data_IF_270368317345
#
_entry.id   IF_270368317345
#
_cell.length_a   1.000
_cell.length_b   1.000
_cell.length_c   1.000
_cell.angle_alpha   90.00
_cell.angle_beta   90.00
_cell.angle_gamma   90.00
#
_symmetry.space_group_name_H-M   'P 1'
#
loop_
_entity.id
_entity.type
_entity.pdbx_description
1 polymer ?
#
# COMPACT_ATOMS: atom_id res chain seq x y z
N UNK A 1 -16.55 2.97 -17.33
CA UNK A 1 -17.05 1.61 -17.91
C UNK A 1 -17.01 0.62 -16.50
N UNK A 2 -18.09 0.03 -16.27
CA UNK A 2 -18.45 -1.03 -15.41
C UNK A 2 -16.93 -2.38 -15.70
N UNK A 3 -16.39 -2.90 -15.16
CA UNK A 3 -15.52 -4.10 -15.55
C UNK A 3 -16.30 -5.38 -16.15
N UNK A 4 -15.90 -5.89 -17.27
CA UNK A 4 -16.88 -7.13 -17.12
C UNK A 4 -16.82 -7.99 -15.84
N UNK A 5 -18.15 -8.25 -15.41
CA UNK A 5 -18.60 -9.28 -14.29
C UNK A 5 -17.26 -10.38 -14.77
N UNK A 6 -16.81 -11.02 -15.20
CA UNK A 6 -16.86 -12.61 -15.27
C UNK A 6 -15.09 -12.55 -15.15
N UNK A 7 -14.24 -10.98 -15.47
CA UNK A 7 -12.94 -11.09 -14.96
C UNK A 7 -12.92 -10.94 -13.39
N UNK A 8 -14.41 -10.20 -12.50
CA UNK A 8 -13.76 -9.61 -10.99
C UNK A 8 -14.24 -11.19 -10.16
N UNK A 9 -15.08 -12.01 -10.95
CA UNK A 9 -14.89 -12.97 -10.93
C UNK A 9 -13.86 -14.33 -10.80
N UNK A 10 -13.25 -14.11 -11.53
CA UNK A 10 -11.74 -14.59 -11.69
C UNK A 10 -10.75 -13.79 -10.63
N UNK A 11 -11.05 -12.68 -11.05
CA UNK A 11 -9.65 -12.43 -10.44
C UNK A 11 -10.60 -12.95 -8.91
N UNK A 12 -11.42 -12.54 -7.81
CA UNK A 12 -11.77 -13.10 -6.74
C UNK A 12 -11.22 -14.33 -6.57
N UNK A 13 -11.97 -14.93 -7.39
CA UNK A 13 -11.72 -16.51 -7.51
C UNK A 13 -9.88 -16.81 -7.39
N UNK A 14 -9.21 -16.16 -8.20
CA UNK A 14 -7.62 -16.39 -8.15
C UNK A 14 -6.79 -15.86 -6.81
N UNK A 15 -7.07 -15.01 -6.33
CA UNK A 15 -6.91 -14.19 -5.13
C UNK A 15 -7.14 -14.67 -3.65
N UNK A 16 -8.68 -15.29 -4.03
CA UNK A 16 -9.29 -16.04 -2.77
C UNK A 16 -8.43 -17.38 -2.64
N UNK A 17 -8.20 -18.10 -3.71
CA UNK A 17 -6.81 -19.35 -3.65
C UNK A 17 -6.17 -18.76 -3.17
N UNK A 18 -5.09 -17.74 -3.68
CA UNK A 18 -4.09 -17.51 -2.94
C UNK A 18 -4.08 -17.40 -1.47
N UNK A 19 -4.68 -17.15 -0.67
CA UNK A 19 -5.07 -16.87 0.89
C UNK A 19 -4.37 -18.28 1.31
N UNK A 20 -5.51 -19.11 0.31
CA UNK A 20 -4.83 -20.80 1.18
C UNK A 20 -3.90 -21.21 0.43
N UNK A 21 -3.30 -21.12 -0.56
CA UNK A 21 -2.20 -21.58 -1.15
C UNK A 21 -0.78 -20.92 -0.81
N UNK A 22 -0.73 -19.65 -0.66
CA UNK A 22 0.43 -19.33 0.50
C UNK A 22 0.69 -19.13 1.90
N UNK A 23 1.21 -20.18 2.31
CA UNK A 23 1.22 -20.85 3.56
C UNK A 23 3.26 -20.24 4.11
N UNK A 24 3.59 -19.70 3.15
CA UNK A 24 5.12 -19.27 3.60
C UNK A 24 5.53 -18.45 4.99
N UNK A 25 6.18 -18.99 5.89
CA UNK A 25 6.58 -18.35 6.97
C UNK A 25 7.46 -17.21 7.01
N UNK A 26 7.69 -16.68 5.89
CA UNK A 26 7.96 -15.31 5.96
C UNK A 26 6.80 -14.37 6.36
N UNK A 27 7.25 -13.82 7.56
CA UNK A 27 6.73 -12.86 7.91
C UNK A 27 7.28 -11.58 8.52
N UNK A 28 7.49 -10.71 7.74
CA UNK A 28 8.62 -9.77 8.09
C UNK A 28 7.80 -9.24 9.41
N UNK A 29 8.30 -8.07 10.35
CA UNK A 29 8.04 -7.40 10.94
C UNK A 29 6.56 -6.82 10.60
N UNK A 30 6.39 -5.97 9.62
CA UNK A 30 4.93 -5.34 9.44
C UNK A 30 3.91 -5.98 9.35
N UNK A 31 3.84 -7.54 8.98
CA UNK A 31 2.71 -8.37 8.93
C UNK A 31 1.90 -8.97 10.73
N UNK A 32 2.80 -8.66 11.64
CA UNK A 32 2.36 -9.27 13.19
C UNK A 32 2.17 -7.81 13.56
N UNK A 33 2.92 -6.54 13.35
CA UNK A 33 2.91 -5.11 13.77
C UNK A 33 1.45 -4.29 13.09
N UNK A 34 0.89 -5.38 12.11
CA UNK A 34 -0.67 -4.37 11.72
C UNK A 34 -1.44 -4.91 12.44
N UNK A 35 -1.43 -6.42 12.36
CA UNK A 35 -2.83 -7.37 13.03
C UNK A 35 -2.76 -7.34 14.27
N UNK A 36 -1.56 -7.57 15.38
CA UNK A 36 -1.84 -7.52 16.71
C UNK A 36 -1.79 -5.88 17.25
N UNK A 37 -1.39 -5.21 16.64
CA UNK A 37 -1.44 -3.84 17.28
C UNK A 37 -3.34 -3.60 16.84
N UNK A 38 -3.96 -4.11 15.77
CA UNK A 38 -5.46 -3.75 15.55
C UNK A 38 -5.86 -4.37 16.68
N UNK A 39 -5.69 -5.94 16.79
CA UNK A 39 -6.13 -6.62 17.75
C UNK A 39 -6.55 -6.06 19.23
N UNK A 40 -5.20 -5.16 19.58
CA UNK A 40 -4.53 -4.77 20.77
C UNK A 40 -5.49 -3.31 20.94
N UNK A 41 -5.72 -2.27 20.21
CA UNK A 41 -6.71 -1.33 19.92
C UNK A 41 -8.10 -1.88 19.96
N UNK A 42 -8.54 -3.18 20.32
CA UNK A 42 -10.07 -3.29 20.32
C UNK A 42 -10.05 -4.31 22.15
N UNK A 43 -8.44 -4.76 22.28
CA UNK A 43 -8.61 -5.53 24.10
C UNK A 43 -8.46 -4.36 24.86
N UNK A 44 -7.56 -3.25 24.60
CA UNK A 44 -7.36 -2.40 25.79
C UNK A 44 -8.67 -1.56 25.95
N UNK A 45 -9.27 -2.04 26.56
CA UNK A 45 -10.21 -1.30 27.24
C UNK A 45 -9.83 -0.42 28.48
N UNK A 46 -8.92 -0.92 29.14
CA UNK A 46 -8.01 -0.81 30.58
C UNK A 46 -6.89 -0.38 30.66
N UNK A 47 -6.33 0.91 30.64
CA UNK A 47 -4.84 1.26 31.67
C UNK A 47 -4.74 0.16 32.79
N UNK A 48 -3.44 -0.19 33.03
CA UNK A 48 -3.58 -1.50 34.37
C UNK A 48 -3.99 -0.14 35.33
N UNK A 49 -3.80 0.90 35.34
CA UNK A 49 -3.73 2.37 36.16
C UNK A 49 -4.96 3.08 36.58
N UNK A 50 -5.90 2.45 35.54
CA UNK A 50 -7.41 2.99 35.49
C UNK A 50 -7.43 5.02 35.91
N UNK A 51 -6.04 5.60 34.83
CA UNK A 51 -6.03 6.70 35.06
C UNK A 51 -6.29 7.30 33.79
N UNK A 52 -6.43 6.91 32.44
CA UNK A 52 -6.93 6.94 30.82
C UNK A 52 -8.37 6.85 30.74
N UNK A 53 -8.76 7.76 30.36
CA UNK A 53 -9.84 7.63 29.20
C UNK A 53 -10.16 6.57 28.49
N UNK A 54 -11.33 6.13 28.16
CA UNK A 54 -11.51 5.04 27.32
C UNK A 54 -11.05 4.77 25.79
N UNK A 55 -10.44 4.20 25.23
CA UNK A 55 -9.99 4.09 24.00
C UNK A 55 -11.55 4.76 23.10
N UNK A 56 -11.56 5.25 22.36
CA UNK A 56 -12.85 5.49 21.45
C UNK A 56 -13.59 3.62 20.86
N UNK A 57 -12.54 3.01 20.53
CA UNK A 57 -12.69 2.16 19.82
C UNK A 57 -12.98 0.85 21.11
N UNK A 58 -12.65 0.94 22.51
CA UNK A 58 -12.57 0.26 23.74
C UNK A 58 -13.76 -0.59 23.82
N UNK A 59 -13.71 -1.92 23.71
CA UNK A 59 -14.35 -3.10 23.99
C UNK A 59 -15.27 -3.43 25.37
N UNK A 60 -15.87 -3.43 25.62
CA UNK A 60 -16.60 -4.55 26.93
C UNK A 60 -15.91 -6.21 26.50
N UNK A 61 -14.60 -6.18 27.82
CA UNK A 61 -14.66 -7.91 27.60
C UNK A 61 -15.29 -8.89 28.23
N UNK A 62 -16.43 -8.79 27.61
CA UNK A 62 -17.00 -10.05 27.91
C UNK A 62 -17.40 -11.50 27.11
N UNK A 63 -16.76 -11.15 26.00
CA UNK A 63 -16.65 -12.02 24.80
C UNK A 63 -15.74 -12.70 24.34
N UNK A 64 -14.72 -12.76 24.82
CA UNK A 64 -13.63 -12.87 24.79
C UNK A 64 -12.80 -12.57 26.06
N UNK A 65 -12.60 -14.12 27.16
CA UNK A 65 -12.15 -14.25 28.36
C UNK A 65 -10.24 -13.87 28.13
N UNK A 66 -9.87 -13.02 27.59
CA UNK A 66 -8.91 -12.80 27.03
C UNK A 66 -7.98 -11.06 27.12
N UNK A 67 -7.79 -10.50 28.36
CA UNK A 67 -7.40 -9.05 28.78
C UNK A 67 -5.88 -9.12 28.48
N UNK A 68 -5.42 -7.81 27.84
CA UNK A 68 -3.83 -7.77 27.28
C UNK A 68 -3.37 -8.64 26.58
N UNK A 69 -4.37 -8.70 25.51
CA UNK A 69 -3.09 -9.83 24.24
C UNK A 69 -2.70 -8.70 22.83
N UNK A 70 -1.60 -8.68 22.87
CA UNK A 70 -1.06 -7.69 21.88
C UNK A 70 0.15 -6.90 22.18
N UNK A 71 1.37 -7.29 20.91
CA UNK A 71 2.89 -6.66 21.39
C UNK A 71 2.60 -5.37 20.77
N UNK A 72 2.86 -4.29 21.31
CA UNK A 72 3.41 -2.92 20.88
C UNK A 72 5.21 -3.28 20.75
N UNK A 73 5.61 -3.46 19.75
CA UNK A 73 6.73 -3.46 19.41
C UNK A 73 7.39 -1.77 19.73
N UNK A 74 8.88 -1.69 19.88
CA UNK A 74 9.09 -0.26 20.11
C UNK A 74 9.24 0.45 19.10
N UNK A 75 8.99 0.31 17.98
CA UNK A 75 8.90 1.59 17.02
C UNK A 75 7.57 1.99 17.32
N UNK A 76 6.50 1.44 17.69
CA UNK A 76 5.29 2.14 18.10
C UNK A 76 5.70 2.63 19.52
N UNK A 77 6.30 2.71 20.14
CA UNK A 77 6.61 3.53 21.58
C UNK A 77 7.47 4.62 21.21
N UNK A 78 8.41 4.53 20.05
CA UNK A 78 8.89 5.64 19.18
C UNK A 78 7.68 6.38 18.72
N UNK A 79 6.65 6.33 17.88
CA UNK A 79 5.62 6.67 17.10
C UNK A 79 6.54 6.64 15.68
N UNK A 80 6.92 5.76 15.71
CA UNK A 80 7.84 5.34 14.19
C UNK A 80 6.26 5.13 12.89
N UNK A 81 5.35 4.21 13.20
CA UNK A 81 4.25 3.76 12.78
C UNK A 81 2.67 4.37 12.64
N UNK A 82 2.13 4.39 11.81
CA UNK A 82 0.74 4.98 11.88
C UNK A 82 -0.32 4.52 12.15
N UNK A 83 -0.94 4.68 12.81
CA UNK A 83 -2.37 3.98 12.95
C UNK A 83 -3.47 3.64 11.83
N UNK A 84 -3.39 4.59 10.84
CA UNK A 84 -4.09 4.51 10.23
C UNK A 84 -3.91 3.27 9.29
N UNK A 85 -3.28 2.40 9.33
CA UNK A 85 -3.16 1.34 8.46
C UNK A 85 -3.74 0.01 9.69
N UNK A 86 -3.43 0.02 10.65
CA UNK A 86 -3.96 -0.97 11.88
C UNK A 86 -5.24 -0.96 12.01
N UNK A 87 -5.95 0.41 12.28
CA UNK A 87 -7.30 0.86 12.51
C UNK A 87 -8.28 0.47 11.11
N UNK A 88 -7.95 -0.07 10.22
CA UNK A 88 -8.63 -0.71 9.14
C UNK A 88 -8.98 -1.87 9.61
N UNK A 89 -7.54 -3.04 10.03
CA UNK A 89 -8.14 -4.11 10.54
C UNK A 89 -9.00 -4.08 12.18
N UNK A 90 -8.84 -2.98 12.57
CA UNK A 90 -9.28 -2.44 14.01
C UNK A 90 -11.15 -3.12 13.31
N UNK A 91 -11.18 -1.84 12.77
CA UNK A 91 -12.75 -2.07 12.20
C UNK A 91 -12.97 -2.99 11.91
N UNK A 92 -12.62 -3.95 11.10
CA UNK A 92 -13.20 -5.39 10.65
C UNK A 92 -13.22 -6.34 11.67
N UNK A 93 -12.55 -6.48 12.96
CA UNK A 93 -12.42 -6.82 14.10
C UNK A 93 -13.89 -6.52 14.75
N UNK A 94 -14.49 -5.23 15.03
CA UNK A 94 -15.33 -4.17 15.31
C UNK A 94 -16.41 -4.99 14.80
N UNK A 95 -16.66 -5.30 13.14
CA UNK A 95 -18.09 -5.51 12.55
C UNK A 95 -17.94 -7.09 12.93
N UNK A 96 -16.69 -7.67 12.81
CA UNK A 96 -17.09 -8.99 13.46
C UNK A 96 -17.80 -9.66 14.85
N UNK A 97 -17.37 -8.98 15.87
CA UNK A 97 -17.58 -8.65 17.23
C UNK A 97 -18.84 -8.33 17.59
N UNK A 98 -19.27 -7.22 16.76
CA UNK A 98 -20.96 -6.59 16.62
C UNK A 98 -22.07 -7.75 15.86
N UNK A 99 -20.99 -8.55 15.18
CA UNK A 99 -22.23 -9.92 14.60
C UNK A 99 -22.17 -11.20 15.68
N UNK A 100 -21.39 -10.49 16.71
CA UNK A 100 -21.16 -12.55 17.55
C UNK A 100 -20.29 -13.40 16.88
N UNK A 101 -19.40 -12.82 15.94
CA UNK A 101 -18.79 -13.79 15.42
C UNK A 101 -16.97 -14.03 15.64
N UNK A 102 -16.62 -13.79 16.51
CA UNK A 102 -15.32 -12.98 17.24
C UNK A 102 -14.39 -14.40 17.20
N UNK A 103 -14.66 -15.16 16.54
CA UNK A 103 -14.22 -16.64 16.40
C UNK A 103 -12.31 -16.69 16.02
N UNK A 104 -11.41 -16.90 16.69
CA UNK A 104 -10.30 -17.13 16.06
C UNK A 104 -10.03 -17.00 14.63
N UNK A 105 -10.40 -18.21 14.13
CA UNK A 105 -10.25 -18.16 12.99
C UNK A 105 -10.76 -16.99 11.78
N UNK A 106 -11.85 -16.56 11.96
CA UNK A 106 -12.41 -15.62 11.27
C UNK A 106 -11.54 -14.11 11.75
N UNK A 107 -10.88 -13.96 12.75
CA UNK A 107 -9.39 -12.89 12.75
C UNK A 107 -8.79 -13.37 12.37
N UNK A 108 -7.76 -14.34 11.95
CA UNK A 108 -6.96 -14.76 11.11
C UNK A 108 -7.35 -14.56 9.60
N UNK A 109 -8.14 -14.89 9.43
CA UNK A 109 -8.63 -15.06 7.85
C UNK A 109 -9.40 -13.73 7.05
N UNK A 110 -9.87 -12.81 7.93
CA UNK A 110 -10.93 -11.85 7.29
C UNK A 110 -10.07 -10.69 6.55
N UNK A 111 -9.08 -9.98 7.62
CA UNK A 111 -8.18 -9.46 7.07
C UNK A 111 -7.19 -9.62 5.52
N UNK A 112 -6.87 -10.98 6.03
CA UNK A 112 -6.54 -11.48 4.73
C UNK A 112 -7.27 -11.97 3.11
N UNK A 113 -8.39 -12.37 3.68
CA UNK A 113 -9.92 -11.67 2.13
C UNK A 113 -9.85 -10.56 2.17
N UNK A 114 -9.78 -9.80 2.86
CA UNK A 114 -10.25 -8.47 2.55
C UNK A 114 -9.22 -8.06 1.50
N UNK A 115 -7.74 -7.89 2.33
CA UNK A 115 -6.57 -7.89 0.96
C UNK A 115 -6.55 -8.46 -0.33
N UNK A 116 -7.46 -9.47 -0.21
CA UNK A 116 -7.38 -10.53 -1.82
C UNK A 116 -8.77 -9.90 -2.16
N UNK A 117 -9.29 -9.55 -2.02
CA UNK A 117 -10.57 -8.37 -2.37
C UNK A 117 -10.34 -7.12 -3.27
N UNK A 118 -9.62 -6.48 -2.16
CA UNK A 118 -9.01 -5.51 -2.95
C UNK A 118 -7.75 -5.35 -3.83
N UNK A 119 -7.02 -6.44 -3.42
CA UNK A 119 -6.24 -6.62 -4.82
C UNK A 119 -6.53 -7.41 -6.37
N UNK A 120 -7.66 -7.85 -6.45
CA UNK A 120 -8.49 -8.51 -6.90
C UNK A 120 -9.46 -7.52 -7.87
N UNK A 121 -9.96 -6.49 -7.39
CA UNK A 121 -10.41 -4.81 -7.87
C UNK A 121 -9.28 -4.03 -8.21
N UNK A 122 -8.14 -4.15 -7.56
CA UNK A 122 -7.03 -3.43 -7.78
C UNK A 122 -6.46 -3.94 -9.72
N UNK A 123 -6.64 -5.64 -9.43
CA UNK A 123 -5.95 -6.16 -10.87
C UNK A 123 -7.11 -5.85 -11.95
N UNK A 124 -8.48 -5.69 -11.91
CA UNK A 124 -9.38 -5.38 -12.70
C UNK A 124 -9.36 -3.94 -13.03
N UNK A 125 -9.46 -3.36 -12.20
CA UNK A 125 -8.82 -1.61 -12.23
C UNK A 125 -7.59 -1.55 -13.38
N UNK A 126 -6.52 -1.67 -12.95
CA UNK A 126 -5.43 -2.29 -14.01
C UNK A 126 -5.73 -2.82 -15.39
N UNK A 127 -6.32 -3.51 -15.18
CA UNK A 127 -6.89 -4.43 -16.92
C UNK A 127 -7.77 -2.81 -17.39
N UNK A 128 -8.67 -2.12 -17.08
CA UNK A 128 -9.24 -1.24 -17.56
C UNK A 128 -8.86 0.09 -17.74
N UNK A 129 -7.96 0.16 -17.02
CA UNK A 129 -6.70 1.23 -17.36
C UNK A 129 -6.10 0.98 -18.73
N UNK A 130 -5.52 0.06 -19.10
CA UNK A 130 -4.74 -0.36 -19.90
C UNK A 130 -5.97 -0.63 -20.92
N UNK A 131 -7.23 -1.46 -21.06
CA UNK A 131 -8.03 -1.03 -21.94
C UNK A 131 -7.99 0.41 -22.80
N UNK A 132 -8.57 1.27 -21.71
CA UNK A 132 -8.81 2.85 -21.99
C UNK A 132 -7.35 3.39 -22.49
N UNK A 133 -5.91 2.86 -22.54
CA UNK A 133 -5.09 3.49 -22.85
C UNK A 133 -4.55 3.02 -24.16
N UNK A 134 -4.92 1.89 -24.15
CA UNK A 134 -4.68 0.47 -25.62
C UNK A 134 -6.16 0.17 -25.90
N UNK A 135 -6.13 -1.27 -26.08
CA UNK A 135 -7.16 -2.12 -26.90
C UNK A 135 -7.14 -2.94 -25.81
N UNK A 136 -8.29 -3.50 -26.28
CA UNK A 136 -8.91 -4.99 -25.04
C UNK A 136 -8.03 -5.95 -25.01
N UNK A 137 -7.12 -6.72 -26.53
CA UNK A 137 -5.85 -7.59 -26.36
C UNK A 137 -4.51 -7.67 -25.30
N UNK A 138 -4.54 -5.92 -25.57
CA UNK A 138 -3.10 -5.92 -24.62
C UNK A 138 -3.55 -5.58 -23.42
N UNK A 139 -5.10 -5.26 -23.09
CA UNK A 139 -5.23 -5.49 -21.73
C UNK A 139 -5.72 -6.72 -21.03
N UNK A 140 -6.01 -7.64 -22.07
CA UNK A 140 -6.01 -9.24 -21.50
C UNK A 140 -4.68 -9.51 -21.25
N UNK A 141 -3.20 -9.32 -22.28
CA UNK A 141 -2.08 -9.79 -21.52
C UNK A 141 -1.55 -9.42 -20.56
N UNK A 142 -1.86 -7.67 -20.30
CA UNK A 142 -1.23 -7.18 -19.06
C UNK A 142 -2.16 -7.65 -17.50
N UNK A 143 -3.38 -8.16 -17.69
CA UNK A 143 -4.02 -8.55 -16.95
C UNK A 143 -3.70 -10.54 -16.61
N UNK A 144 -3.05 -11.33 -17.73
CA UNK A 144 -2.94 -12.13 -17.36
C UNK A 144 -1.02 -11.91 -16.70
N UNK A 145 -0.10 -11.14 -17.02
CA UNK A 145 0.93 -10.90 -16.58
C UNK A 145 0.73 -10.57 -15.15
N UNK A 146 0.08 -9.74 -14.66
CA UNK A 146 -0.27 -9.31 -13.55
C UNK A 146 -0.72 -10.27 -12.36
N UNK A 147 -1.88 -11.44 -13.14
CA UNK A 147 -2.29 -12.27 -12.29
C UNK A 147 -1.03 -13.43 -12.23
N UNK A 148 -0.57 -13.75 -13.52
CA UNK A 148 1.34 -14.65 -13.59
C UNK A 148 1.78 -14.05 -12.19
N UNK A 149 2.69 -12.98 -12.14
CA UNK A 149 3.59 -12.52 -11.46
C UNK A 149 3.40 -13.24 -10.06
N UNK A 150 4.71 -13.86 -9.59
CA UNK A 150 5.03 -14.48 -8.94
C UNK A 150 4.89 -13.83 -7.63
N UNK A 151 5.78 -12.22 -7.25
CA UNK A 151 5.75 -11.41 -6.43
C UNK A 151 4.16 -10.90 -6.21
N UNK A 152 3.54 -10.53 -7.18
CA UNK A 152 2.27 -10.48 -6.53
C UNK A 152 1.37 -11.26 -6.11
N UNK A 153 1.47 -12.63 -6.35
CA UNK A 153 0.77 -13.82 -5.77
C UNK A 153 1.42 -14.15 -4.60
N UNK A 154 2.37 -13.77 -4.33
CA UNK A 154 2.92 -14.04 -2.90
C UNK A 154 2.92 -12.95 -1.82
N UNK A 155 2.38 -10.99 -2.43
CA UNK A 155 2.41 -10.37 -1.92
C UNK A 155 0.93 -9.78 -1.08
N UNK A 156 0.06 -9.97 -2.45
CA UNK A 156 -1.33 -9.58 -2.95
C UNK A 156 -2.25 -10.11 -1.76
N UNK A 157 -2.13 -11.03 -1.05
CA UNK A 157 -3.00 -11.58 0.29
C UNK A 157 -2.89 -11.28 1.42
N UNK A 158 -1.53 -10.72 1.66
CA UNK A 158 -0.70 -10.45 3.34
C UNK A 158 -1.05 -8.99 3.37
N UNK A 159 -1.31 -8.79 4.83
CA UNK A 159 -1.43 -7.78 5.76
C UNK A 159 -0.28 -6.78 5.56
N UNK A 160 0.60 -6.65 4.45
CA UNK A 160 1.60 -5.44 4.30
C UNK A 160 1.70 -4.63 3.69
N UNK A 161 2.11 -3.41 4.20
CA UNK A 161 1.44 -1.98 4.36
C UNK A 161 1.98 -1.21 2.91
N UNK A 162 2.99 -2.55 2.18
CA UNK A 162 3.67 -2.50 0.38
C UNK A 162 2.30 -3.17 -0.32
N UNK A 163 1.61 -3.78 0.12
CA UNK A 163 0.35 -4.49 -0.58
C UNK A 163 -0.65 -3.33 -0.77
N UNK A 164 -0.96 -2.60 0.58
CA UNK A 164 -2.04 -1.40 0.24
C UNK A 164 -1.30 -0.33 -0.32
N UNK A 165 0.17 0.13 -0.66
CA UNK A 165 0.72 1.04 -0.87
C UNK A 165 0.52 0.33 -2.66
N UNK A 166 0.91 -0.75 -3.26
CA UNK A 166 0.84 -1.05 -4.35
C UNK A 166 -0.58 -1.16 -4.96
N UNK A 167 -1.84 -1.39 -4.23
CA UNK A 167 -3.39 -1.64 -4.88
C UNK A 167 -3.57 0.01 -4.59
N UNK A 168 -3.28 0.56 -3.74
CA UNK A 168 -3.80 1.99 -3.93
C UNK A 168 -2.91 2.98 -4.97
N UNK A 169 -1.63 2.67 -5.40
CA UNK A 169 -1.14 2.72 -6.56
C UNK A 169 -1.68 2.48 -7.84
N UNK A 170 -1.88 1.08 -8.14
CA UNK A 170 -3.21 0.89 -8.87
C UNK A 170 -4.10 1.77 -9.47
N UNK A 171 -5.12 1.90 -7.96
CA UNK A 171 -6.39 2.83 -8.07
C UNK A 171 -6.14 3.98 -8.53
N UNK A 172 -4.95 4.44 -7.55
CA UNK A 172 -4.04 5.88 -8.20
C UNK A 172 -4.04 6.57 -9.91
N UNK A 173 -3.44 5.26 -10.42
CA UNK A 173 -3.20 4.95 -11.76
C UNK A 173 -4.25 5.26 -12.90
N UNK A 174 -5.15 4.79 -12.30
CA UNK A 174 -6.50 4.58 -12.86
C UNK A 174 -7.44 5.66 -13.38
N UNK A 175 -6.94 6.61 -12.15
CA UNK A 175 -7.46 8.20 -12.73
C UNK A 175 -6.37 9.15 -12.34
N UNK A 176 -5.39 8.66 -12.80
CA UNK A 176 -3.95 9.65 -13.15
C UNK A 176 -3.91 10.09 -14.89
N UNK A 177 -3.82 11.46 -15.41
CA UNK A 177 -3.85 11.97 -16.55
C UNK A 177 -2.73 11.75 -17.05
N UNK A 178 -2.99 10.50 -17.90
CA UNK A 178 -1.73 10.28 -19.22
C UNK A 178 -1.53 11.05 -20.13
N UNK A 179 -1.28 11.56 -20.65
CA UNK A 179 -1.11 12.47 -22.37
C UNK A 179 -1.58 11.86 -23.11
N UNK A 180 -2.35 12.02 -24.11
CA UNK A 180 -2.86 11.76 -24.88
C UNK A 180 -4.52 10.42 -24.35
N UNK A 181 -4.91 10.73 -23.47
CA UNK A 181 -6.32 9.93 -23.17
C UNK A 181 -6.84 11.26 -23.17
N UNK A 182 -8.53 10.68 -23.02
CA UNK A 182 -9.47 11.84 -22.40
C UNK A 182 -9.89 11.70 -21.34
N UNK A 183 -8.72 11.35 -20.24
CA UNK A 183 -9.32 11.47 -18.42
C UNK A 183 -9.16 12.11 -18.34
N UNK A 184 -10.07 13.19 -17.75
CA UNK A 184 -9.65 14.83 -17.19
C UNK A 184 -8.80 14.39 -15.94
N UNK A 185 -8.56 16.04 -15.31
CA UNK A 185 -7.60 15.86 -14.31
C UNK A 185 -8.33 15.71 -13.17
N UNK A 186 -8.53 14.41 -11.91
CA UNK A 186 -8.96 14.23 -11.00
C UNK A 186 -8.09 14.50 -10.01
N UNK A 187 -9.25 15.10 -8.81
CA UNK A 187 -8.38 15.42 -7.55
C UNK A 187 -8.27 13.62 -6.42
N UNK A 188 -9.31 12.81 -7.53
CA UNK A 188 -9.40 11.47 -6.96
C UNK A 188 -7.81 10.80 -6.99
N UNK A 189 -7.40 10.81 -7.90
CA UNK A 189 -5.49 10.15 -8.00
C UNK A 189 -4.95 10.69 -6.79
N UNK A 190 -4.50 12.16 -6.81
CA UNK A 190 -4.14 13.37 -5.60
C UNK A 190 -4.25 12.31 -3.91
N UNK A 191 -5.62 12.26 -4.06
CA UNK A 191 -6.26 11.66 -2.81
C UNK A 191 -6.11 10.66 -2.33
N UNK A 192 -6.12 9.13 -3.40
CA UNK A 192 -5.38 7.94 -3.48
C UNK A 192 -3.84 8.04 -2.95
N UNK A 193 -2.99 9.12 -3.58
CA UNK A 193 -1.43 9.03 -3.34
C UNK A 193 -1.09 9.69 -2.17
N UNK A 194 -2.23 10.35 -1.70
CA UNK A 194 -2.09 10.85 0.05
C UNK A 194 -2.04 10.04 0.70
N UNK A 195 -3.74 9.22 0.49
CA UNK A 195 -3.29 7.90 1.35
C UNK A 195 -2.43 6.84 1.42
N UNK A 196 -1.97 6.74 -0.12
CA UNK A 196 -0.75 6.28 0.43
C UNK A 196 0.38 6.64 1.22
N UNK A 197 0.63 7.59 0.80
CA UNK A 197 1.79 7.92 2.06
C UNK A 197 1.39 8.33 3.09
N UNK A 198 0.26 8.55 4.26
CA UNK A 198 -0.39 8.57 5.19
C UNK A 198 0.24 7.08 5.62
N UNK A 199 -0.64 6.19 4.97
CA UNK A 199 -0.37 4.49 5.20
C UNK A 199 1.54 4.18 4.84
N UNK A 200 2.26 4.68 4.13
CA UNK A 200 3.43 4.41 3.92
C UNK A 200 4.21 5.70 3.32
N UNK A 201 5.23 6.46 4.09
CA UNK A 201 5.51 7.63 3.20
C UNK A 201 6.61 7.05 2.76
N UNK A 202 6.71 5.74 2.22
CA UNK A 202 7.75 5.98 0.86
C UNK A 202 7.03 5.79 -0.52
N UNK A 203 5.79 5.71 -0.42
CA UNK A 203 4.89 6.11 -1.48
C UNK A 203 4.92 7.24 -2.33
N UNK A 204 5.69 8.09 -1.53
CA UNK A 204 6.16 9.81 -2.62
C UNK A 204 6.97 9.23 -3.29
N UNK A 205 8.15 8.09 -3.20
CA UNK A 205 8.92 8.02 -4.28
C UNK A 205 8.67 7.17 -5.74
N UNK A 206 7.92 6.42 -5.84
CA UNK A 206 7.05 5.97 -7.04
C UNK A 206 6.45 7.41 -7.87
N UNK A 207 5.72 7.70 -6.77
CA UNK A 207 4.62 8.60 -7.52
C UNK A 207 5.47 10.49 -7.67
N UNK A 208 6.78 10.75 -7.06
CA UNK A 208 7.14 11.67 -7.75
C UNK A 208 7.79 12.29 -8.78
N UNK A 209 7.91 11.19 -10.01
CA UNK A 209 8.01 11.81 -11.16
C UNK A 209 6.88 11.74 -11.77
N UNK A 210 5.88 10.86 -11.27
CA UNK A 210 4.44 11.23 -12.36
C UNK A 210 3.82 12.54 -11.50
N UNK A 211 3.79 12.76 -10.18
CA UNK A 211 3.20 14.03 -9.94
C UNK A 211 3.88 14.97 -10.52
N UNK A 212 5.39 15.16 -10.39
CA UNK A 212 5.93 16.19 -10.59
C UNK A 212 5.84 16.88 -12.50
N UNK A 213 5.76 15.39 -13.36
CA UNK A 213 5.29 15.74 -14.67
C UNK A 213 3.79 15.99 -15.04
N UNK A 214 2.82 15.67 -14.06
CA UNK A 214 1.44 16.39 -14.19
C UNK A 214 1.42 17.93 -13.69
N UNK A 215 2.33 18.23 -13.35
CA UNK A 215 2.86 19.49 -12.68
C UNK A 215 3.26 20.53 -13.72
N UNK A 216 4.27 19.51 -14.39
CA UNK A 216 4.54 20.73 -16.03
C UNK A 216 3.60 20.10 -16.70
N UNK A 217 2.86 19.61 -17.23
CA UNK A 217 1.95 19.69 -17.92
C UNK A 217 0.80 20.74 -17.77
N UNK A 218 0.23 20.63 -16.25
CA UNK A 218 -0.78 21.66 -16.58
C UNK A 218 -0.52 23.22 -16.78
N UNK A 219 -1.36 23.69 -17.63
CA UNK A 219 -0.95 25.36 -17.74
C UNK A 219 -1.58 26.04 -16.50
N UNK A 220 -2.80 25.72 -15.98
CA UNK A 220 -2.92 26.31 -14.27
C UNK A 220 -2.73 25.86 -13.36
N UNK A 221 -1.06 26.11 -13.06
CA UNK A 221 -0.46 25.62 -12.06
C UNK A 221 -1.08 25.79 -10.57
N UNK A 222 -1.29 27.41 -10.51
CA UNK A 222 -1.90 27.59 -8.99
C UNK A 222 -2.83 27.06 -8.77
N UNK A 223 -3.95 26.54 -9.64
CA UNK A 223 -5.54 26.38 -9.84
C UNK A 223 -5.32 24.74 -8.96
N UNK A 224 -4.48 23.56 -9.62
CA UNK A 224 -3.62 22.44 -9.40
C UNK A 224 -3.32 22.61 -7.85
N UNK A 225 -2.47 23.49 -7.66
CA UNK A 225 -1.98 23.49 -6.07
C UNK A 225 -2.83 24.03 -4.99
N UNK A 226 -4.10 25.01 -5.66
CA UNK A 226 -4.64 25.84 -4.41
C UNK A 226 -5.90 24.83 -4.18
N UNK A 227 -6.41 24.23 -5.42
CA UNK A 227 -7.89 23.81 -5.28
C UNK A 227 -7.58 22.31 -5.53
N UNK A 228 -6.89 21.50 -5.77
CA UNK A 228 -6.57 20.19 -5.50
C UNK A 228 -5.30 19.89 -4.15
N UNK A 229 -3.94 20.26 -4.89
CA UNK A 229 -2.96 20.14 -4.14
C UNK A 229 -3.15 19.93 -2.25
N UNK A 230 -3.49 21.17 -1.83
CA UNK A 230 -3.73 21.77 -0.68
C UNK A 230 -4.76 21.30 0.03
N UNK A 231 -5.94 21.37 -0.37
CA UNK A 231 -7.43 20.99 0.37
C UNK A 231 -6.92 19.15 0.65
N UNK A 232 -6.61 18.56 -0.54
CA UNK A 232 -6.21 16.71 0.07
C UNK A 232 -5.44 16.65 0.74
N UNK A 233 -4.22 17.51 0.96
CA UNK A 233 -2.68 17.24 1.78
C UNK A 233 -3.53 17.78 3.09
N UNK A 234 -4.37 18.85 3.11
CA UNK A 234 -4.67 18.85 4.59
C UNK A 234 -5.72 18.17 5.25
N UNK A 235 -6.61 17.59 4.34
CA UNK A 235 -7.73 16.76 4.83
C UNK A 235 -6.74 15.34 5.58
N UNK A 236 -5.91 14.91 4.50
CA UNK A 236 -5.14 13.62 4.34
C UNK A 236 -3.98 14.16 6.15
N UNK A 237 -3.48 14.71 5.83
CA UNK A 237 -2.79 15.00 7.18
C UNK A 237 -3.62 15.18 8.03
N UNK A 238 -4.61 16.14 8.44
CA UNK A 238 -5.26 16.13 9.50
C UNK A 238 -5.93 15.17 9.96
N UNK A 239 -6.62 14.51 9.10
CA UNK A 239 -7.12 12.79 9.25
C UNK A 239 -5.86 12.35 10.21
N UNK A 240 -4.60 11.87 9.52
CA UNK A 240 -3.85 11.21 10.46
C UNK A 240 -2.95 11.99 11.58
N UNK A 241 -2.75 13.25 11.63
CA UNK A 241 -2.81 13.64 13.45
C UNK A 241 -3.89 13.48 13.91
N UNK A 242 -4.94 13.90 13.22
CA UNK A 242 -6.16 13.38 14.54
C UNK A 242 -6.32 11.91 15.61
N UNK A 243 -6.10 10.81 13.97
CA UNK A 243 -5.60 9.40 14.40
C UNK A 243 -4.50 9.33 15.12
N UNK A 244 -3.87 9.74 14.73
CA UNK A 244 -2.39 9.55 15.76
C UNK A 244 -2.23 9.96 17.39
N UNK A 245 -3.04 11.38 17.32
CA UNK A 245 -3.34 12.13 18.34
C UNK A 245 -4.38 11.49 18.75
N UNK A 246 -5.63 10.25 18.62
CA UNK A 246 -6.27 9.71 19.37
C UNK A 246 -5.80 8.74 20.60
N UNK A 247 -4.88 8.13 19.77
CA UNK A 247 -4.10 6.67 19.85
C UNK A 247 -2.17 7.09 20.71
N UNK A 248 -1.76 7.89 20.18
CA UNK A 248 -0.60 8.37 21.33
C UNK A 248 -0.96 9.14 22.42
N UNK A 249 -1.75 9.55 22.18
CA UNK A 249 -2.02 11.31 23.51
C UNK A 249 -1.31 11.96 23.17
N UNK A 250 -0.24 12.55 22.24
CA UNK A 250 0.10 13.39 21.97
C UNK A 250 0.10 13.75 20.52
N UNK A 251 0.38 15.24 19.87
CA UNK A 251 0.45 15.46 18.46
C UNK A 251 1.83 14.93 17.76
N UNK A 252 1.81 13.78 17.39
CA UNK A 252 2.58 13.33 17.08
C UNK A 252 2.39 13.13 15.12
N UNK A 253 3.62 13.61 14.32
CA UNK A 253 3.53 13.73 12.77
C UNK A 253 4.60 12.22 12.55
N UNK A 254 3.45 11.22 12.55
CA UNK A 254 4.79 9.78 12.42
C UNK A 254 5.15 9.73 11.06
N UNK A 255 4.97 10.66 10.10
CA UNK A 255 5.82 10.10 8.41
C UNK A 255 6.81 11.38 8.90
N UNK A 256 6.95 12.23 10.18
CA UNK A 256 8.42 13.02 10.10
C UNK A 256 9.50 12.21 10.53
N UNK A 257 8.60 11.47 11.75
CA UNK A 257 9.32 10.26 12.51
C UNK A 257 9.88 9.70 11.81
N UNK A 258 9.31 9.09 11.29
CA UNK A 258 9.28 7.86 10.16
C UNK A 258 10.50 8.48 9.29
N UNK A 259 10.70 9.36 8.53
CA UNK A 259 11.62 10.19 8.03
C UNK A 259 13.02 10.64 8.28
N UNK A 260 13.26 11.01 9.58
CA UNK A 260 14.00 11.27 10.61
C UNK A 260 14.62 9.66 11.01
N UNK A 261 13.65 8.59 11.19
CA UNK A 261 14.67 7.29 11.44
C UNK A 261 15.22 7.05 10.74
N UNK A 262 14.26 6.21 9.48
CA UNK A 262 15.05 5.87 8.44
C UNK A 262 16.20 6.39 7.56
N UNK A 263 15.69 8.21 7.20
CA UNK A 263 16.62 8.76 6.27
C UNK A 263 17.74 8.68 7.17
N UNK A 264 17.23 9.91 7.98
CA UNK A 264 18.75 10.92 8.49
C UNK A 264 19.55 10.10 9.73
N UNK A 265 19.02 9.57 10.24
CA UNK A 265 19.89 7.98 11.79
C UNK A 265 20.14 7.01 11.03
N UNK A 266 19.82 6.74 9.76
CA UNK A 266 19.73 5.44 8.99
C UNK A 266 20.41 3.81 9.76
N UNK A 267 19.37 4.30 10.70
CA UNK A 267 19.34 2.85 11.81
C UNK A 267 18.76 1.70 10.70
N UNK A 268 18.60 1.11 10.00
CA UNK A 268 17.76 0.43 9.28
C UNK A 268 18.89 -0.83 9.22
N UNK A 269 19.90 -0.07 8.74
CA UNK A 269 21.87 -0.89 9.29
C UNK A 269 21.37 -2.40 10.35
N UNK A 270 20.67 -1.94 10.71
CA UNK A 270 20.40 -3.30 12.26
C UNK A 270 19.67 -4.44 11.52
N UNK A 271 19.09 -4.15 10.37
CA UNK A 271 17.88 -5.14 10.02
C UNK A 271 19.44 -6.07 8.63
N UNK A 272 20.46 -5.71 8.67
CA UNK A 272 21.48 -6.08 7.46
C UNK A 272 21.41 -5.29 6.36
N UNK A 273 22.32 -4.52 5.75
CA UNK A 273 22.86 -4.32 4.54
C UNK A 273 23.22 -4.58 3.05
N UNK A 274 22.93 -4.41 2.06
CA UNK A 274 22.69 -4.88 0.80
C UNK A 274 23.59 -3.69 -0.21
N UNK A 275 24.68 -3.86 -1.32
CA UNK A 275 25.35 -3.26 -2.07
C UNK A 275 24.02 -2.22 -2.37
N UNK A 276 24.45 -0.86 -2.53
CA UNK A 276 23.85 -0.23 -3.66
C UNK A 276 23.41 -0.42 -5.02
N UNK A 277 24.10 -1.40 -5.58
CA UNK A 277 23.36 -2.02 -7.14
C UNK A 277 22.69 -3.42 -6.81
N UNK A 278 22.00 -3.53 -5.17
CA UNK A 278 21.28 -4.72 -5.20
C UNK A 278 20.19 -4.89 -5.82
N UNK A 279 19.57 -3.61 -5.97
CA UNK A 279 18.20 -3.59 -6.45
C UNK A 279 18.23 -3.45 -8.28
N UNK A 280 19.15 -3.27 -8.70
CA UNK A 280 19.72 -3.75 -10.23
C UNK A 280 20.16 -4.88 -10.55
N UNK A 281 20.66 -5.63 -9.73
CA UNK A 281 21.60 -6.88 -9.87
C UNK A 281 20.11 -8.19 -9.54
N UNK A 282 19.66 -7.78 -8.04
CA UNK A 282 19.12 -8.65 -7.68
C UNK A 282 17.38 -8.47 -7.26
N UNK A 283 16.80 -6.92 -6.83
CA UNK A 283 15.61 -6.84 -6.39
C UNK A 283 14.68 -6.61 -7.43
N UNK A 284 15.01 -5.95 -8.44
CA UNK A 284 14.09 -5.64 -9.68
C UNK A 284 14.45 -7.10 -10.73
N UNK A 285 15.21 -7.63 -10.77
CA UNK A 285 15.29 -8.93 -11.23
C UNK A 285 13.91 -9.91 -10.91
N UNK A 286 13.80 -10.25 -9.41
CA UNK A 286 13.30 -11.11 -8.41
C UNK A 286 12.19 -10.93 -8.49
N UNK A 287 12.13 -9.38 -8.56
CA UNK A 287 10.53 -9.31 -8.03
C UNK A 287 9.79 -9.18 -9.46
N UNK A 288 10.10 -8.92 -10.81
CA UNK A 288 9.83 -9.23 -12.33
C UNK A 288 9.49 -10.90 -12.58
N UNK A 289 10.54 -11.69 -11.76
CA UNK A 289 10.82 -12.91 -12.35
C UNK A 289 10.54 -13.42 -13.61
N UNK A 290 9.57 -14.13 -14.04
CA UNK A 290 9.80 -14.42 -15.56
C UNK A 290 9.33 -13.13 -16.71
N UNK A 291 8.59 -12.14 -15.81
CA UNK A 291 8.54 -10.74 -16.62
C UNK A 291 9.61 -10.42 -17.04
N UNK A 292 10.80 -10.52 -16.80
CA UNK A 292 12.28 -9.77 -16.71
C UNK A 292 12.62 -9.58 -18.41
N UNK A 293 12.54 -10.28 -19.21
CA UNK A 293 12.43 -10.53 -20.73
C UNK A 293 11.91 -9.24 -21.31
N UNK A 294 10.37 -9.83 -21.14
CA UNK A 294 9.52 -8.97 -22.17
C UNK A 294 9.20 -7.23 -20.88
N UNK A 295 9.94 -7.30 -20.36
CA UNK A 295 9.97 -5.35 -19.50
C UNK A 295 10.92 -5.40 -20.11
N UNK A 296 12.27 -5.34 -20.59
CA UNK A 296 13.37 -5.03 -21.23
C UNK A 296 13.00 -4.94 -22.32
N UNK A 297 12.02 -5.75 -23.07
CA UNK A 297 12.23 -5.94 -24.54
C UNK A 297 10.72 -4.19 -24.89
N UNK A 298 10.02 -4.16 -23.86
CA UNK A 298 9.09 -3.46 -23.75
C UNK A 298 10.03 -1.65 -23.00
N UNK A 299 11.00 -2.28 -22.67
CA UNK A 299 11.88 -0.70 -22.70
C UNK A 299 11.98 -0.04 -23.46
N UNK A 300 12.69 -1.02 -24.87
CA UNK A 300 13.00 -0.77 -26.06
C UNK A 300 11.97 -0.45 -27.15
N UNK A 301 10.72 -1.10 -27.16
CA UNK A 301 9.31 -0.75 -27.75
C UNK A 301 8.62 -0.05 -27.37
N UNK A 302 8.58 0.22 -26.20
CA UNK A 302 6.89 0.93 -25.23
C UNK A 302 7.13 2.32 -26.53
N UNK A 303 5.51 2.93 -26.93
CA UNK A 303 5.17 4.37 -27.23
C UNK A 303 5.80 5.25 -25.95
N UNK A 304 6.55 6.64 -26.38
CA UNK A 304 6.85 7.69 -25.52
C UNK A 304 5.96 7.58 -24.49
N UNK A 305 4.76 7.90 -24.99
CA UNK A 305 4.19 7.98 -23.57
C UNK A 305 3.77 7.20 -22.05
N UNK A 306 4.91 6.02 -22.50
CA UNK A 306 5.15 5.54 -21.22
C UNK A 306 6.64 5.33 -20.73
N UNK A 307 7.30 6.07 -21.49
CA UNK A 307 8.23 6.87 -20.35
C UNK A 307 8.19 7.45 -19.36
N UNK A 308 7.33 7.44 -18.83
CA UNK A 308 7.37 8.19 -17.37
C UNK A 308 7.09 7.10 -16.24
N UNK A 309 6.26 6.03 -17.20
CA UNK A 309 6.46 5.02 -16.11
C UNK A 309 8.00 4.54 -15.78
N UNK A 310 8.36 4.04 -17.24
CA UNK A 310 9.97 4.12 -16.75
C UNK A 310 10.90 4.94 -16.38
N UNK A 311 10.49 6.03 -16.09
CA UNK A 311 11.42 7.12 -15.55
C UNK A 311 10.79 6.74 -13.73
N UNK A 312 9.23 6.53 -13.50
CA UNK A 312 9.23 6.54 -12.10
C UNK A 312 9.85 5.24 -11.51
N UNK A 313 10.08 3.95 -12.56
CA UNK A 313 10.81 2.63 -12.26
C UNK A 313 12.21 3.04 -11.80
N UNK A 314 12.98 4.01 -12.67
CA UNK A 314 14.07 4.00 -12.58
C UNK A 314 14.72 4.80 -11.49
N UNK A 315 13.53 5.69 -11.36
CA UNK A 315 13.94 6.71 -10.00
C UNK A 315 13.86 6.18 -8.94
N UNK A 316 12.73 5.35 -8.63
CA UNK A 316 12.74 3.83 -7.84
C UNK A 316 13.36 3.29 -7.01
N UNK A 317 14.00 2.71 -7.81
CA UNK A 317 15.39 1.99 -7.99
C UNK A 317 16.51 2.60 -7.37
N UNK A 318 16.47 3.75 -8.11
CA UNK A 318 17.88 4.88 -7.66
C UNK A 318 17.65 5.28 -6.36
N UNK A 319 16.37 5.78 -5.93
CA UNK A 319 16.48 6.21 -4.72
C UNK A 319 16.45 5.34 -3.54
N UNK A 320 15.83 3.88 -3.61
CA UNK A 320 16.20 2.92 -2.93
C UNK A 320 17.54 2.30 -2.94
N UNK A 321 18.08 2.39 -3.81
CA UNK A 321 19.70 2.03 -4.17
C UNK A 321 20.83 2.95 -2.84
N UNK A 322 20.26 4.07 -2.80
CA UNK A 322 21.10 5.06 -1.37
C UNK A 322 21.09 4.53 -0.47
N UNK A 323 19.80 3.79 -0.15
CA UNK A 323 19.35 3.16 1.47
C UNK A 323 20.03 1.96 1.60
N UNK A 324 20.67 2.19 2.89
CA UNK A 324 21.68 0.47 3.29
C UNK A 324 20.88 -0.41 2.99
N UNK A 325 19.33 -0.42 4.30
CA UNK A 325 18.80 -1.67 4.39
C UNK A 325 18.00 -1.94 2.99
N UNK A 326 17.65 -3.31 2.54
CA UNK A 326 17.15 -3.47 1.66
C UNK A 326 15.81 -4.86 1.35
N UNK A 327 14.90 -4.53 0.83
CA UNK A 327 13.96 -5.88 0.78
C UNK A 327 13.74 -6.07 -0.49
N UNK A 328 12.62 -6.68 -1.13
CA UNK A 328 12.36 -6.83 -2.70
C UNK A 328 10.94 -6.39 -2.36
N UNK A 329 10.06 -6.34 -0.67
CA UNK A 329 8.89 -5.94 -1.03
C UNK A 329 8.86 -3.99 -0.68
N UNK A 330 9.91 -3.80 -0.75
CA UNK A 330 9.76 -2.19 -0.85
C UNK A 330 9.94 -1.93 -2.18
N UNK A 331 10.02 -2.47 -3.32
CA UNK A 331 9.83 -2.05 -4.91
C UNK A 331 8.32 -2.59 -5.26
N UNK A 332 7.51 -3.35 -4.66
CA UNK A 332 6.45 -4.08 -5.09
C UNK A 332 5.25 -2.87 -5.88
N UNK A 333 5.44 -1.95 -5.36
CA UNK A 333 4.50 -0.80 -6.14
C UNK A 333 4.78 -0.13 -7.20
N UNK A 334 6.36 -0.44 -7.62
CA UNK A 334 6.66 -0.40 -9.11
C UNK A 334 6.02 -1.28 -10.39
N UNK A 335 5.66 -2.26 -9.89
CA UNK A 335 5.34 -3.71 -10.51
C UNK A 335 4.41 -3.45 -11.24
N UNK A 336 3.18 -2.59 -10.95
CA UNK A 336 1.93 -2.10 -12.10
C UNK A 336 2.59 -1.10 -13.12
N UNK A 337 3.61 -0.46 -12.84
CA UNK A 337 4.09 0.38 -14.10
C UNK A 337 4.77 -0.69 -14.66
N UNK A 338 5.69 -1.58 -14.81
CA UNK A 338 6.23 -2.41 -15.52
C UNK A 338 5.83 -3.40 -16.10
N UNK A 339 4.50 -3.88 -15.61
CA UNK A 339 3.32 -4.27 -16.42
C UNK A 339 2.55 -4.26 -17.75
N UNK A 340 2.57 -2.91 -17.25
CA UNK A 340 1.77 -1.53 -18.22
C UNK A 340 2.99 -1.40 -19.06
#
# INVERSE_FOLDING_TARGET
AAAPAPLLALALALRTLNCFLVQTSFVPDEYWQSLEVAHRMGTEALDPDGSGEAFPFSWSSSVLNIHNYGYLTWEWTSSLRSYSYPLIFASMYKALQLLAKDNVQLLIWVPRLAQAVLAAFADVKLYLLVQHLENSETAKFVFFCQLCSWFTWYSCTRTLTNTMETILTIFALSHYPIKGSKMGNSCKYLALVALAIVIRPTAVIPWMPLVFNHFLQEQRKADLILHNCIPVGLVTVGTSLIIDRVFFGEWVLVQLNFLKFNVLQNLGTFYGSHPWHWYFTQGLPVVLGPHLPFFIHGCALAPRRYRIFLLAVIWTVLVYSTLSHKEFRFIYPVLPFCMI
#
